data_IF_158188783109
#
_entry.id   IF_158188783109
#
_cell.length_a   1.000
_cell.length_b   1.000
_cell.length_c   1.000
_cell.angle_alpha   90.00
_cell.angle_beta   90.00
_cell.angle_gamma   90.00
#
_symmetry.space_group_name_H-M   'P 1'
#
loop_
_entity.id
_entity.type
_entity.pdbx_description
1 polymer ?
#
# COMPACT_ATOMS: atom_id res chain seq x y z
N UNK A 1 -8.64 -46.01 60.26
CA UNK A 1 -9.28 -45.27 59.33
C UNK A 1 -8.57 -44.88 58.28
N UNK A 2 -8.32 -45.74 57.01
CA UNK A 2 -7.37 -44.66 55.55
C UNK A 2 -5.44 -44.53 55.83
N UNK A 3 -5.21 -45.22 55.75
CA UNK A 3 -3.43 -44.77 55.26
C UNK A 3 -3.70 -44.46 54.44
N UNK A 4 -2.43 -43.56 53.92
CA UNK A 4 -1.98 -43.09 52.86
C UNK A 4 -0.66 -42.27 52.44
N UNK A 5 0.12 -43.34 52.81
CA UNK A 5 1.77 -42.61 52.88
C UNK A 5 2.35 -42.29 51.70
N UNK A 6 3.53 -42.31 51.57
CA UNK A 6 4.45 -41.12 50.95
C UNK A 6 4.99 -41.02 49.72
N UNK A 7 5.26 -40.36 48.53
CA UNK A 7 6.68 -39.68 48.46
C UNK A 7 7.61 -40.73 48.28
N UNK A 8 7.67 -40.86 46.72
CA UNK A 8 8.64 -42.17 46.59
C UNK A 8 9.81 -41.37 45.20
N UNK A 9 10.79 -40.90 45.44
CA UNK A 9 12.12 -40.83 44.06
C UNK A 9 12.63 -42.24 43.87
N UNK A 10 12.50 -42.37 42.54
CA UNK A 10 13.54 -43.29 41.91
C UNK A 10 14.32 -43.52 40.53
N UNK A 11 14.96 -42.76 40.40
CA UNK A 11 16.31 -42.94 39.65
C UNK A 11 16.22 -44.39 38.37
N UNK A 12 16.67 -44.71 37.11
CA UNK A 12 17.13 -45.03 36.56
C UNK A 12 16.41 -46.08 35.54
N UNK A 13 16.98 -47.07 34.63
CA UNK A 13 17.64 -46.77 33.58
C UNK A 13 16.72 -47.60 32.37
N UNK A 14 16.90 -47.94 31.27
CA UNK A 14 17.15 -48.78 30.15
C UNK A 14 16.60 -50.10 30.21
N UNK A 15 15.76 -50.26 28.79
CA UNK A 15 16.02 -51.68 27.79
C UNK A 15 15.46 -51.27 26.87
N UNK A 16 16.26 -52.03 26.23
CA UNK A 16 15.84 -52.06 24.57
C UNK A 16 16.06 -51.67 23.37
N UNK A 17 17.28 -51.48 22.78
CA UNK A 17 17.82 -51.38 21.57
C UNK A 17 16.93 -52.95 20.67
N UNK A 18 16.96 -52.16 19.16
CA UNK A 18 16.51 -53.51 18.20
C UNK A 18 15.60 -53.50 17.69
N UNK A 19 15.13 -53.03 16.42
CA UNK A 19 15.69 -53.72 15.03
C UNK A 19 14.90 -52.87 13.69
N UNK A 20 15.93 -52.47 13.08
CA UNK A 20 15.44 -52.60 11.39
C UNK A 20 14.47 -51.52 10.62
N UNK A 21 15.24 -50.70 9.70
CA UNK A 21 14.86 -50.51 8.26
C UNK A 21 15.11 -49.19 8.07
N UNK A 22 16.36 -49.33 7.30
CA UNK A 22 16.58 -48.42 6.15
C UNK A 22 15.73 -48.01 4.48
N UNK A 23 15.99 -47.15 4.36
CA UNK A 23 16.72 -46.06 3.72
C UNK A 23 15.68 -44.92 3.39
N UNK A 24 16.50 -43.78 3.45
CA UNK A 24 15.73 -42.90 2.63
C UNK A 24 14.86 -41.62 3.45
N UNK A 25 15.47 -40.83 4.26
CA UNK A 25 14.98 -39.74 4.45
C UNK A 25 14.34 -39.02 3.85
N UNK A 26 13.52 -38.59 3.29
CA UNK A 26 12.86 -37.54 2.02
C UNK A 26 12.66 -36.54 3.27
N UNK A 27 13.60 -35.11 3.28
CA UNK A 27 13.18 -33.93 3.98
C UNK A 27 12.05 -33.41 3.13
N UNK A 28 11.09 -33.50 3.27
CA UNK A 28 10.23 -32.62 2.83
C UNK A 28 10.38 -31.49 3.45
N UNK A 29 10.58 -30.71 2.17
CA UNK A 29 10.52 -28.84 2.74
C UNK A 29 9.63 -28.65 2.99
N UNK A 30 8.87 -28.46 4.25
CA UNK A 30 7.87 -27.49 4.73
C UNK A 30 8.01 -26.88 4.63
N UNK A 31 7.19 -25.76 3.03
CA UNK A 31 7.19 -24.61 2.48
C UNK A 31 6.06 -23.96 3.34
N UNK A 32 5.27 -24.65 4.51
CA UNK A 32 4.06 -23.95 5.33
C UNK A 32 4.55 -22.93 5.99
N UNK A 33 5.50 -22.31 6.01
CA UNK A 33 5.00 -20.75 6.31
C UNK A 33 4.79 -19.38 5.49
N UNK A 34 4.37 -19.52 4.54
CA UNK A 34 3.12 -18.51 3.91
C UNK A 34 2.62 -17.60 5.25
N UNK A 35 3.91 -16.66 6.02
CA UNK A 35 2.83 -15.38 6.64
C UNK A 35 1.39 -14.77 6.14
N UNK A 36 0.86 -15.12 7.09
CA UNK A 36 -0.38 -14.67 6.23
C UNK A 36 -0.19 -13.08 5.98
N UNK A 37 -0.27 -12.62 4.74
CA UNK A 37 0.19 -11.50 3.90
C UNK A 37 -1.19 -10.80 4.12
N UNK A 38 -1.11 -9.62 5.08
CA UNK A 38 -2.41 -8.71 6.02
C UNK A 38 -3.26 -8.37 4.99
N UNK A 39 -4.49 -9.21 4.56
CA UNK A 39 -5.78 -8.94 3.24
C UNK A 39 -5.68 -8.09 2.69
N UNK A 40 -5.07 -8.00 1.71
CA UNK A 40 -4.73 -6.54 0.99
C UNK A 40 -6.03 -6.16 0.71
N UNK A 41 -6.50 -4.52 0.73
CA UNK A 41 -8.09 -4.53 0.07
C UNK A 41 -7.19 -4.42 -1.88
N UNK A 42 -7.75 -5.00 -2.34
CA UNK A 42 -7.60 -4.31 -3.84
C UNK A 42 -8.06 -3.42 -4.68
N UNK A 43 -7.57 -2.69 -4.68
CA UNK A 43 -7.68 -1.70 -5.82
C UNK A 43 -8.81 -2.00 -6.66
N UNK A 44 -9.85 -0.64 -7.27
CA UNK A 44 -10.56 -1.16 -8.89
C UNK A 44 -10.16 -0.87 -9.58
N UNK A 45 -8.58 -0.48 -9.93
CA UNK A 45 -8.04 0.08 -10.93
C UNK A 45 -6.08 -0.94 -10.59
N UNK A 46 -5.84 -1.82 -11.67
CA UNK A 46 -4.03 -2.10 -11.02
C UNK A 46 -3.46 -1.48 -11.64
N UNK A 47 -3.11 -0.28 -10.87
CA UNK A 47 -1.63 0.72 -11.51
C UNK A 47 -0.45 -0.04 -11.06
N UNK A 48 0.50 -0.54 -12.05
CA UNK A 48 1.81 -1.42 -12.39
C UNK A 48 2.86 -0.66 -11.98
N UNK A 49 4.34 -1.15 -12.12
CA UNK A 49 5.41 -0.01 -11.26
C UNK A 49 5.42 0.49 -10.27
N UNK A 50 6.55 0.62 -9.50
CA UNK A 50 6.76 1.28 -8.47
C UNK A 50 6.12 1.76 -7.53
N UNK A 51 5.76 3.07 -8.57
CA UNK A 51 4.40 3.95 -8.43
C UNK A 51 2.99 3.23 -7.53
N UNK A 52 2.76 2.70 -8.41
CA UNK A 52 1.62 1.91 -8.61
C UNK A 52 1.52 0.49 -7.56
N UNK A 53 2.56 0.09 -6.84
CA UNK A 53 3.15 -0.34 -5.75
C UNK A 53 2.35 0.19 -4.85
N UNK A 54 3.10 1.48 -4.37
CA UNK A 54 2.85 2.22 -3.29
C UNK A 54 1.40 2.95 -3.14
N UNK A 55 0.84 3.14 -3.99
CA UNK A 55 -0.44 4.02 -4.40
C UNK A 55 -1.38 2.79 -3.79
N UNK A 56 -1.17 1.31 -4.36
CA UNK A 56 -1.93 0.62 -3.96
C UNK A 56 -2.07 -0.17 -2.58
N UNK A 57 -0.99 -0.22 -1.64
CA UNK A 57 -0.74 -0.42 -0.44
C UNK A 57 -0.96 1.20 0.21
N UNK A 58 -0.77 2.04 -0.18
CA UNK A 58 -1.91 3.38 0.42
C UNK A 58 -2.94 3.20 0.51
N UNK A 59 -3.70 2.74 -0.51
CA UNK A 59 -5.16 2.34 -1.22
C UNK A 59 -5.79 1.43 0.31
N UNK A 60 -4.83 0.43 0.08
CA UNK A 60 -5.30 -0.51 0.97
C UNK A 60 -5.29 -0.21 2.41
N UNK A 61 -4.44 0.74 2.88
CA UNK A 61 -3.94 1.03 4.31
C UNK A 61 -5.21 2.09 4.58
N UNK A 62 -5.36 2.59 3.82
CA UNK A 62 -6.73 4.06 3.90
C UNK A 62 -7.94 3.52 3.51
N UNK A 63 -8.61 2.45 2.71
CA UNK A 63 -9.54 1.75 2.62
C UNK A 63 -10.39 0.45 4.41
N UNK A 64 -8.56 0.15 4.58
CA UNK A 64 -9.17 -0.43 5.94
C UNK A 64 -9.15 0.63 7.18
N UNK A 65 -8.84 1.66 7.02
CA UNK A 65 -9.52 2.71 8.17
C UNK A 65 -10.80 3.58 7.59
N UNK A 66 -10.67 3.46 6.41
CA UNK A 66 -12.38 4.38 5.77
C UNK A 66 -11.96 5.83 5.94
N UNK A 67 -11.09 6.45 5.55
CA UNK A 67 -10.13 7.71 5.70
C UNK A 67 -9.79 8.07 4.11
N UNK A 68 -10.32 7.60 3.04
CA UNK A 68 -10.10 8.09 1.71
C UNK A 68 -9.81 9.36 1.68
N UNK A 69 -11.08 9.87 1.82
CA UNK A 69 -11.28 11.47 1.05
C UNK A 69 -10.23 12.29 1.71
N UNK A 70 -10.02 11.55 3.11
CA UNK A 70 -8.92 12.87 3.91
C UNK A 70 -7.69 12.89 3.09
N UNK A 71 -7.43 11.26 3.25
CA UNK A 71 -5.59 11.32 2.66
C UNK A 71 -5.77 11.68 0.91
N UNK A 72 -6.91 11.86 0.48
CA UNK A 72 -6.51 12.56 -0.89
C UNK A 72 -6.55 14.10 -0.64
N UNK A 73 -7.04 14.62 0.30
CA UNK A 73 -6.62 15.85 0.41
C UNK A 73 -5.84 16.18 0.62
N UNK A 74 -4.76 15.67 2.05
CA UNK A 74 -3.55 15.63 2.27
C UNK A 74 -2.73 15.34 1.14
N UNK A 75 -2.74 14.16 0.44
CA UNK A 75 -1.95 14.24 -0.72
C UNK A 75 -1.66 15.19 -1.49
N UNK A 76 -2.61 15.76 -1.84
CA UNK A 76 -2.87 17.03 -2.76
C UNK A 76 -1.94 18.19 -1.81
N UNK A 77 -2.03 18.40 -0.57
CA UNK A 77 -1.78 19.60 0.35
C UNK A 77 0.18 19.19 0.28
N UNK A 78 0.30 17.78 0.01
CA UNK A 78 1.89 17.47 0.30
C UNK A 78 2.36 17.29 -1.01
N UNK A 79 1.68 17.22 -1.95
CA UNK A 79 2.20 18.20 -3.50
C UNK A 79 2.46 19.89 -3.57
N UNK A 80 1.52 20.18 -2.91
CA UNK A 80 1.73 21.44 -2.80
C UNK A 80 3.34 21.65 -1.97
N UNK A 81 3.38 21.49 -0.74
CA UNK A 81 4.75 21.32 0.07
C UNK A 81 6.31 21.01 -0.72
N UNK A 82 6.23 19.87 -1.66
CA UNK A 82 7.06 19.55 -2.24
C UNK A 82 7.13 20.48 -3.59
N UNK A 83 6.29 21.30 -3.99
CA UNK A 83 6.92 22.55 -5.11
C UNK A 83 7.42 23.71 -4.74
N UNK A 84 7.45 23.59 -3.37
CA UNK A 84 8.47 24.68 -2.42
C UNK A 84 10.08 24.22 -2.76
N UNK A 85 10.61 25.31 -3.53
CA UNK A 85 11.83 25.04 -3.91
C UNK A 85 13.00 24.85 -2.92
N UNK A 86 12.93 25.14 -1.91
CA UNK A 86 13.43 24.72 -0.49
C UNK A 86 13.68 23.48 -0.23
N UNK A 87 11.97 22.75 -0.27
CA UNK A 87 12.13 21.70 -0.06
C UNK A 87 12.34 20.58 -1.06
N UNK A 88 12.13 20.99 -2.36
CA UNK A 88 12.05 20.36 -3.66
C UNK A 88 14.14 19.98 -3.60
N UNK A 89 14.57 20.86 -3.55
CA UNK A 89 16.24 21.33 -3.41
C UNK A 89 17.12 20.39 -2.52
N UNK A 90 16.01 19.67 -1.10
CA UNK A 90 16.89 19.22 -0.14
C UNK A 90 15.96 17.89 -0.58
N UNK A 91 15.17 17.42 -1.17
CA UNK A 91 14.90 16.05 -1.60
C UNK A 91 15.47 15.38 -2.92
N UNK A 92 16.08 16.58 -3.55
CA UNK A 92 16.94 16.07 -4.98
C UNK A 92 18.16 15.83 -4.61
N UNK A 93 18.57 16.88 -3.56
CA UNK A 93 20.02 16.29 -3.29
C UNK A 93 20.35 15.05 -2.49
N UNK A 94 21.50 14.52 -2.67
CA UNK A 94 21.99 13.49 -2.87
C UNK A 94 22.98 13.52 -1.30
N UNK A 95 23.90 14.38 -1.20
CA UNK A 95 24.40 14.35 -0.28
C UNK A 95 24.25 14.86 1.13
N UNK A 96 22.68 14.83 1.63
CA UNK A 96 22.27 15.10 2.74
C UNK A 96 21.73 13.60 3.35
N UNK A 97 22.32 13.54 4.59
CA UNK A 97 21.97 11.99 5.01
C UNK A 97 20.19 11.78 4.80
N UNK A 98 20.46 10.63 4.55
CA UNK A 98 18.32 10.25 4.34
C UNK A 98 18.15 10.81 5.44
N UNK A 99 18.21 10.06 6.93
CA UNK A 99 17.99 10.33 8.21
C UNK A 99 17.54 12.04 8.25
N UNK A 100 18.07 13.06 7.38
CA UNK A 100 18.27 14.32 8.05
C UNK A 100 16.70 14.70 6.77
N UNK A 101 16.95 14.12 6.10
CA UNK A 101 15.63 14.09 5.10
C UNK A 101 14.13 13.79 5.46
N UNK A 102 14.10 12.72 5.93
CA UNK A 102 13.38 12.04 6.78
C UNK A 102 12.67 12.83 7.81
N UNK A 103 13.73 13.32 8.94
CA UNK A 103 13.67 14.57 9.94
C UNK A 103 12.82 15.36 9.61
N UNK A 104 13.19 15.94 8.24
CA UNK A 104 12.60 17.30 8.42
C UNK A 104 11.57 17.65 7.75
N UNK A 105 11.36 16.13 6.72
CA UNK A 105 9.68 16.18 6.48
C UNK A 105 8.57 15.54 7.34
N UNK A 106 9.27 15.01 8.17
CA UNK A 106 8.04 14.26 9.21
C UNK A 106 8.01 15.56 10.07
N UNK A 107 8.79 16.45 10.41
CA UNK A 107 8.56 17.65 11.60
C UNK A 107 8.05 18.65 10.29
N UNK A 108 7.63 18.79 8.83
CA UNK A 108 7.06 19.60 8.14
C UNK A 108 5.54 18.93 8.15
N UNK A 109 5.75 17.56 8.18
CA UNK A 109 4.00 17.46 8.01
C UNK A 109 3.40 17.04 9.53
N UNK A 110 3.87 16.66 10.78
CA UNK A 110 3.99 17.23 11.94
C UNK A 110 3.09 18.67 11.83
N UNK A 111 3.58 19.70 11.36
CA UNK A 111 3.00 21.11 11.86
C UNK A 111 1.74 21.11 10.75
N UNK A 112 1.66 20.76 9.78
CA UNK A 112 0.50 20.41 8.76
C UNK A 112 -0.49 19.88 9.53
N UNK A 113 -0.49 18.88 10.86
CA UNK A 113 -0.81 18.24 11.85
C UNK A 113 -1.91 17.39 10.09
N UNK A 114 -0.88 16.78 9.39
CA UNK A 114 -1.82 15.28 8.82
C UNK A 114 -2.28 14.42 9.41
N UNK A 115 -3.14 12.98 8.79
CA UNK A 115 -3.00 12.16 9.26
C UNK A 115 -1.80 11.32 9.62
N UNK A 116 -2.12 10.23 10.66
CA UNK A 116 -0.87 8.78 10.59
C UNK A 116 -0.55 8.26 9.52
N UNK A 117 -1.99 8.02 8.87
CA UNK A 117 -1.31 7.12 7.38
C UNK A 117 -0.66 8.21 6.64
N UNK A 118 -1.02 9.40 6.62
CA UNK A 118 -0.16 9.72 5.45
C UNK A 118 1.41 10.34 5.92
N UNK A 119 1.41 10.27 7.12
CA UNK A 119 3.17 10.45 7.98
C UNK A 119 3.65 8.82 8.08
N UNK A 120 3.07 8.04 8.23
CA UNK A 120 3.30 6.66 8.32
C UNK A 120 3.51 6.44 6.27
N UNK A 121 2.77 6.47 5.63
CA UNK A 121 3.24 6.52 4.29
C UNK A 121 4.81 7.41 3.62
N UNK A 122 5.07 9.28 3.65
CA UNK A 122 5.89 9.37 3.61
C UNK A 122 7.11 9.00 4.23
N UNK A 123 7.09 8.42 5.76
CA UNK A 123 8.20 7.74 6.20
C UNK A 123 8.55 6.74 5.32
N UNK A 124 7.60 5.72 5.10
CA UNK A 124 8.21 4.43 4.17
C UNK A 124 8.89 5.13 2.92
N UNK A 125 8.31 5.95 1.93
CA UNK A 125 9.32 6.18 0.86
C UNK A 125 10.59 7.46 1.11
N UNK A 126 11.05 8.05 2.17
CA UNK A 126 11.81 8.46 2.52
C UNK A 126 13.05 7.60 3.46
N UNK A 127 12.20 6.46 3.68
CA UNK A 127 13.22 4.77 3.95
C UNK A 127 13.60 4.42 3.13
N UNK A 128 12.84 4.11 2.02
CA UNK A 128 12.95 3.84 0.77
C UNK A 128 14.23 4.88 -0.37
N UNK A 129 14.52 6.41 -0.13
CA UNK A 129 14.87 6.69 -0.98
C UNK A 129 14.15 7.34 -1.67
N UNK A 130 12.89 7.36 -1.79
CA UNK A 130 11.94 7.32 -2.99
C UNK A 130 10.71 8.70 -2.96
N UNK A 131 11.65 9.52 -1.96
CA UNK A 131 10.75 10.77 -1.85
C UNK A 131 10.86 11.50 -3.09
N UNK A 132 11.78 11.47 -4.48
CA UNK A 132 11.78 12.09 -5.42
C UNK A 132 10.28 11.28 -6.55
N UNK A 133 9.75 10.46 -6.26
CA UNK A 133 8.67 9.63 -6.63
C UNK A 133 7.75 10.05 -6.07
N UNK A 134 7.63 10.59 -5.13
CA UNK A 134 6.10 11.01 -4.61
C UNK A 134 4.91 11.89 -5.61
N UNK A 135 5.45 12.55 -5.79
CA UNK A 135 4.40 12.99 -7.27
C UNK A 135 4.03 12.05 -8.29
N UNK A 136 4.46 11.04 -8.59
CA UNK A 136 3.88 10.34 -9.84
C UNK A 136 2.67 8.91 -8.76
N UNK A 137 3.62 8.79 -7.49
CA UNK A 137 2.85 7.92 -6.66
C UNK A 137 1.17 8.74 -6.13
N UNK A 138 1.13 10.06 -6.09
CA UNK A 138 0.27 10.27 -5.99
C UNK A 138 -0.52 10.26 -7.02
N UNK A 139 0.05 11.10 -8.24
CA UNK A 139 -0.98 11.23 -9.77
C UNK A 139 -1.43 9.10 -9.91
N UNK A 140 -0.76 8.45 -9.40
CA UNK A 140 -1.48 7.12 -9.63
C UNK A 140 -2.25 6.47 -8.46
N UNK A 141 -2.18 7.29 -7.62
CA UNK A 141 -3.50 7.24 -6.16
C UNK A 141 -4.48 7.56 -6.99
N UNK A 142 -4.04 8.92 -7.98
CA UNK A 142 -5.78 9.92 -8.34
C UNK A 142 -6.32 8.94 -9.10
N UNK A 143 -5.54 7.83 -10.19
CA UNK A 143 -6.38 7.22 -10.97
C UNK A 143 -7.62 6.25 -10.51
N UNK A 144 -6.08 5.15 -8.92
CA UNK A 144 -7.20 4.44 -8.31
C UNK A 144 -8.55 5.22 -7.65
N UNK A 145 -8.73 5.93 -7.74
CA UNK A 145 -9.43 7.17 -6.88
C UNK A 145 -10.46 7.71 -7.43
N UNK A 146 -9.70 8.14 -8.99
CA UNK A 146 -11.21 8.23 -9.72
C UNK A 146 -11.94 6.85 -10.49
N UNK A 147 -10.91 5.84 -10.45
CA UNK A 147 -11.95 4.75 -10.71
C UNK A 147 -12.71 4.10 -9.48
N UNK A 148 -12.31 4.31 -7.92
CA UNK A 148 -13.15 3.74 -6.81
C UNK A 148 -14.80 4.89 -7.17
N UNK A 149 -14.73 5.99 -7.53
CA UNK A 149 -15.40 6.87 -7.53
C UNK A 149 -16.45 6.39 -8.85
N UNK A 150 -16.09 5.97 -10.13
CA UNK A 150 -16.23 5.46 -11.32
C UNK A 150 -16.17 6.38 -12.33
N UNK A 151 -15.38 7.34 -12.02
CA UNK A 151 -15.01 8.26 -13.30
C UNK A 151 -14.32 8.22 -14.42
N UNK A 152 -14.38 8.01 -15.33
CA UNK A 152 -14.13 7.68 -16.61
C UNK A 152 -13.26 8.92 -17.57
N UNK A 153 -11.81 8.83 -17.34
CA UNK A 153 -11.44 10.29 -18.65
C UNK A 153 -11.22 10.05 -19.73
N UNK A 154 -12.27 10.19 -20.81
CA UNK A 154 -12.06 10.47 -22.19
C UNK A 154 -11.59 11.68 -22.72
N UNK A 155 -10.61 11.30 -23.39
CA UNK A 155 -10.12 12.10 -24.63
C UNK A 155 -10.88 12.08 -25.86
N UNK A 156 -11.70 13.80 -26.10
CA UNK A 156 -12.73 13.48 -27.47
C UNK A 156 -11.67 14.26 -28.03
N UNK A 157 -11.27 14.50 -29.35
CA UNK A 157 -10.46 14.71 -30.48
C UNK A 157 -11.85 14.97 -31.62
N UNK A 158 -12.09 16.33 -31.67
CA UNK A 158 -12.86 16.94 -32.89
C UNK A 158 -11.63 17.67 -34.17
N UNK A 159 -12.97 17.72 -35.08
CA UNK A 159 -12.41 18.41 -36.15
C UNK A 159 -12.43 19.62 -36.11
N UNK A 160 -13.87 20.30 -35.74
CA UNK A 160 -14.00 21.64 -35.61
C UNK A 160 -14.58 21.93 -34.18
N UNK A 161 -14.69 23.15 -33.58
CA UNK A 161 -15.62 22.91 -32.02
C UNK A 161 -16.53 23.03 -32.22
N UNK A 162 -17.00 22.00 -30.99
CA UNK A 162 -18.08 21.54 -30.79
C UNK A 162 -19.24 22.46 -30.37
N UNK A 163 -20.64 22.40 -30.61
CA UNK A 163 -21.45 22.87 -30.36
C UNK A 163 -22.03 22.45 -28.63
N UNK A 164 -22.67 23.53 -27.90
CA UNK A 164 -23.39 22.92 -26.71
C UNK A 164 -24.48 21.60 -26.69
N UNK A 165 -25.06 21.85 -27.62
CA UNK A 165 -26.21 20.85 -28.56
C UNK A 165 -25.44 19.18 -28.61
N UNK A 166 -23.78 19.26 -29.32
CA UNK A 166 -23.74 17.80 -29.65
C UNK A 166 -22.64 17.21 -28.44
N UNK A 167 -22.07 18.46 -27.31
CA UNK A 167 -21.99 17.74 -26.41
C UNK A 167 -22.74 16.88 -25.09
N UNK A 168 -23.80 17.50 -25.26
CA UNK A 168 -25.04 16.95 -24.67
C UNK A 168 -24.86 15.41 -25.06
N UNK A 169 -25.47 15.48 -26.70
CA UNK A 169 -25.50 14.21 -27.16
C UNK A 169 -24.34 12.86 -26.83
N UNK A 170 -22.88 13.65 -27.29
CA UNK A 170 -21.87 12.76 -26.63
C UNK A 170 -21.97 12.54 -25.45
N UNK A 171 -21.99 12.84 -24.87
CA UNK A 171 -22.63 12.70 -22.87
C UNK A 171 -23.18 11.78 -22.52
N UNK A 172 -24.54 11.99 -23.23
CA UNK A 172 -25.75 11.10 -23.27
C UNK A 172 -25.28 9.40 -23.77
N UNK A 173 -24.34 9.34 -25.25
CA UNK A 173 -24.23 8.43 -25.79
C UNK A 173 -22.80 8.00 -25.19
N UNK A 174 -22.18 8.80 -24.42
CA UNK A 174 -21.01 7.90 -23.77
C UNK A 174 -21.19 7.06 -21.98
N UNK A 175 -21.99 7.83 -22.00
CA UNK A 175 -23.03 7.52 -20.53
C UNK A 175 -23.50 6.34 -20.53
N UNK A 176 -24.04 6.01 -22.21
CA UNK A 176 -24.84 4.37 -22.66
C UNK A 176 -24.08 3.22 -22.54
N UNK A 177 -22.82 3.71 -23.28
CA UNK A 177 -21.23 2.71 -23.13
C UNK A 177 -21.06 2.32 -22.13
N UNK A 178 -20.60 3.24 -21.22
CA UNK A 178 -19.99 2.92 -19.49
C UNK A 178 -20.73 1.89 -18.78
N UNK A 179 -21.98 2.18 -18.96
CA UNK A 179 -22.75 1.48 -18.00
C UNK A 179 -22.90 0.12 -18.24
N UNK A 180 -22.88 -0.46 -19.37
CA UNK A 180 -23.00 -1.89 -20.43
C UNK A 180 -22.07 -2.59 -19.88
N UNK A 181 -20.58 -2.40 -19.20
CA UNK A 181 -19.43 -2.88 -19.39
C UNK A 181 -19.14 -3.40 -17.96
N UNK A 182 -20.08 -3.12 -17.20
CA UNK A 182 -19.77 -4.38 -16.10
C UNK A 182 -20.56 -5.75 -15.53
N UNK A 183 -19.68 -6.56 -16.18
CA UNK A 183 -20.22 -7.99 -16.62
C UNK A 183 -18.83 -8.70 -16.04
#
# INVERSE_FOLDING_TARGET
AGERGPRFDLQQQETMAAAAGLPGELRFFSTSLARPASQLVKPPLLVYGLEGRYATALYSAASKQKKLDQVEKELSQVLTLLKDPKLSSLVMNPHIKHVIKQKNINDALVKDKLSPITIDFMKVLAENGRLQQTPDVISAFGKIMSAHRGEVCCSITTANPLDQASLTELKTALSGFLAKKKS
#
